data_IF_241441978130
#
_entry.id   IF_241441978130
#
_cell.length_a   1.000
_cell.length_b   1.000
_cell.length_c   1.000
_cell.angle_alpha   90.00
_cell.angle_beta   90.00
_cell.angle_gamma   90.00
#
_symmetry.space_group_name_H-M   'P 1'
#
loop_
_entity.id
_entity.type
_entity.pdbx_description
1 polymer ?
#
# COMPACT_ATOMS: atom_id res chain seq x y z
N UNK A 1 12.76 25.34 3.81
CA UNK A 1 12.27 26.34 5.19
C UNK A 1 12.00 25.21 6.06
N UNK A 2 11.58 25.04 7.56
CA UNK A 2 10.95 23.99 8.21
C UNK A 2 9.44 23.20 7.83
N UNK A 3 9.70 22.02 7.96
CA UNK A 3 8.31 21.32 7.62
C UNK A 3 7.62 20.90 9.03
N UNK A 4 8.45 21.12 10.02
CA UNK A 4 8.09 20.55 11.52
C UNK A 4 6.95 22.01 11.67
N UNK A 5 6.05 21.63 11.86
CA UNK A 5 4.25 21.83 13.08
C UNK A 5 4.54 21.55 14.47
N UNK A 6 4.49 22.28 15.64
CA UNK A 6 4.61 21.90 17.07
C UNK A 6 5.27 21.29 17.06
N UNK A 7 5.57 19.58 17.88
CA UNK A 7 6.22 18.75 18.06
C UNK A 7 6.02 17.45 17.22
N UNK A 8 4.83 17.22 16.93
CA UNK A 8 4.79 16.01 15.92
C UNK A 8 4.24 15.76 15.02
N UNK A 9 3.60 17.38 13.73
CA UNK A 9 2.97 17.51 13.08
C UNK A 9 3.77 17.79 11.87
N UNK A 10 3.91 17.21 10.67
CA UNK A 10 4.75 17.82 9.95
C UNK A 10 3.29 18.54 8.49
N UNK A 11 3.98 19.28 7.96
CA UNK A 11 3.42 20.59 6.91
C UNK A 11 4.06 20.30 5.63
N UNK A 12 3.59 19.77 4.51
CA UNK A 12 5.04 19.88 3.24
C UNK A 12 4.68 20.87 2.60
N UNK A 13 4.90 21.56 2.68
CA UNK A 13 5.33 22.85 1.62
C UNK A 13 4.54 22.73 0.18
N UNK A 14 5.16 21.81 -0.23
CA UNK A 14 4.40 21.39 -1.91
C UNK A 14 3.70 19.69 -1.48
N UNK A 15 2.18 20.37 -1.78
CA UNK A 15 0.99 18.82 -0.54
C UNK A 15 1.70 17.71 -1.69
N UNK A 16 1.81 16.67 -0.71
CA UNK A 16 1.89 15.72 -1.86
C UNK A 16 0.30 15.31 -2.32
N UNK A 17 0.56 14.15 -3.01
CA UNK A 17 -1.00 14.50 -3.57
C UNK A 17 -1.07 12.73 -3.78
N UNK A 18 -2.56 11.97 -3.14
CA UNK A 18 -2.73 10.93 -3.53
C UNK A 18 -3.49 10.18 -5.30
N UNK A 19 -2.54 10.14 -5.52
CA UNK A 19 -3.26 9.66 -7.46
C UNK A 19 -3.84 9.59 -7.65
N UNK A 20 -4.28 7.85 -6.84
CA UNK A 20 -5.14 6.66 -6.60
C UNK A 20 -5.18 5.72 -5.43
N UNK A 21 -6.19 5.03 -5.46
CA UNK A 21 -6.07 4.21 -4.23
C UNK A 21 -6.66 3.06 -4.44
N UNK A 22 -6.83 1.90 -3.87
CA UNK A 22 -7.53 0.47 -4.32
C UNK A 22 -7.67 0.11 -3.10
N UNK A 23 -8.81 -0.72 -3.12
CA UNK A 23 -8.92 -1.73 -1.49
C UNK A 23 -9.41 -3.24 -1.86
N UNK A 24 -9.21 -4.04 -1.91
CA UNK A 24 -9.38 -5.68 -2.27
C UNK A 24 -9.53 -6.18 -0.09
N UNK A 25 -10.81 -6.77 -0.40
CA UNK A 25 -11.23 -7.41 0.50
C UNK A 25 -11.81 -8.70 0.90
N UNK A 26 -11.86 -9.35 1.43
CA UNK A 26 -12.40 -10.84 2.12
C UNK A 26 -14.04 -10.50 1.77
N UNK A 27 -14.38 -11.72 1.71
CA UNK A 27 -15.85 -12.31 1.88
C UNK A 27 -16.69 -11.36 2.55
N UNK A 28 -15.92 -11.62 4.54
CA UNK A 28 -16.72 -10.80 5.36
C UNK A 28 -16.86 -9.55 5.37
N UNK A 29 -15.90 -8.80 5.12
CA UNK A 29 -15.81 -7.08 4.50
C UNK A 29 -17.02 -6.40 3.07
N UNK A 30 -16.94 -7.47 2.20
CA UNK A 30 -17.75 -7.30 1.48
C UNK A 30 -19.32 -7.11 2.16
N UNK A 31 -19.36 -8.37 2.97
CA UNK A 31 -20.76 -8.58 3.40
C UNK A 31 -21.12 -7.03 4.44
N UNK A 32 -20.13 -6.67 5.04
CA UNK A 32 -20.34 -5.48 5.79
C UNK A 32 -20.56 -4.25 5.44
N UNK A 33 -20.73 -3.05 5.77
CA UNK A 33 -20.88 -1.90 5.67
C UNK A 33 -20.47 -0.74 4.29
N UNK A 34 -18.98 -0.88 4.65
CA UNK A 34 -18.38 -0.53 3.54
C UNK A 34 -18.08 -1.47 2.66
N UNK A 35 -18.77 -2.99 2.14
CA UNK A 35 -18.50 -3.48 0.77
C UNK A 35 -18.35 -3.12 -0.13
N UNK A 36 -19.23 -2.57 -0.82
CA UNK A 36 -20.03 -1.86 -1.94
C UNK A 36 -19.03 -0.81 -2.33
N UNK A 37 -17.93 -0.33 -0.80
CA UNK A 37 -16.67 0.81 -1.43
C UNK A 37 -15.09 -0.13 -1.45
N UNK A 38 -14.94 -1.63 -1.95
CA UNK A 38 -14.40 -2.46 -2.08
C UNK A 38 -14.15 -2.65 -3.69
N UNK A 39 -12.93 -2.56 -4.25
CA UNK A 39 -12.61 -2.59 -5.40
C UNK A 39 -12.48 -3.76 -5.90
N UNK A 40 -12.41 -4.86 -4.93
CA UNK A 40 -12.51 -6.04 -5.41
C UNK A 40 -12.90 -6.97 -3.84
N UNK A 41 -13.95 -7.96 -4.26
CA UNK A 41 -14.09 -8.78 -3.33
C UNK A 41 -13.51 -10.35 -3.60
N UNK A 42 -12.64 -10.41 -2.24
CA UNK A 42 -12.46 -12.35 -2.80
C UNK A 42 -13.61 -13.02 -1.85
N UNK A 43 -13.65 -14.19 -2.56
CA UNK A 43 -14.81 -14.81 -1.88
C UNK A 43 -14.20 -15.96 -1.33
N UNK A 44 -13.21 -16.41 -1.50
CA UNK A 44 -11.99 -17.40 -1.53
C UNK A 44 -11.02 -16.36 -0.45
N UNK A 45 -10.72 -16.71 1.19
CA UNK A 45 -10.01 -15.93 1.98
C UNK A 45 -8.16 -16.81 1.78
N UNK A 46 -8.15 -17.59 1.00
CA UNK A 46 -7.14 -18.26 0.94
C UNK A 46 -6.33 -17.76 -0.60
N UNK A 47 -7.49 -17.26 -1.59
CA UNK A 47 -7.55 -16.77 -2.75
C UNK A 47 -6.89 -17.82 -3.75
N UNK A 48 -7.06 -18.84 -3.48
CA UNK A 48 -6.48 -19.82 -4.35
C UNK A 48 -4.85 -20.19 -3.86
N UNK A 49 -4.70 -20.56 -2.37
CA UNK A 49 -3.46 -20.74 -1.99
C UNK A 49 -3.32 -21.35 -0.89
N UNK A 50 -2.28 -22.14 -0.89
CA UNK A 50 -2.46 -23.10 0.24
C UNK A 50 -2.04 -22.80 1.55
N UNK A 51 -1.38 -21.30 1.57
CA UNK A 51 -1.22 -20.69 3.18
C UNK A 51 -1.26 -19.20 3.30
N UNK A 52 -1.70 -18.52 4.59
CA UNK A 52 -2.49 -17.26 4.90
C UNK A 52 -1.59 -16.36 4.16
N UNK A 53 0.28 -16.77 3.93
CA UNK A 53 1.09 -15.69 3.71
C UNK A 53 0.99 -15.50 2.14
N UNK A 54 1.04 -16.52 1.35
CA UNK A 54 0.83 -16.40 -0.05
C UNK A 54 -0.66 -15.36 -0.50
N UNK A 55 -1.74 -16.16 0.38
CA UNK A 55 -2.95 -15.15 0.03
C UNK A 55 -2.90 -13.86 0.15
N UNK A 56 -2.21 -13.54 1.88
CA UNK A 56 -1.99 -12.20 1.90
C UNK A 56 -1.23 -11.24 0.45
N UNK A 57 -0.14 -11.65 0.25
CA UNK A 57 0.70 -11.60 -0.67
C UNK A 57 0.14 -11.07 -1.84
N UNK A 58 -1.14 -11.87 -2.34
CA UNK A 58 -2.06 -11.88 -3.45
C UNK A 58 -2.99 -10.73 -3.38
N UNK A 59 -3.50 -10.68 -2.01
CA UNK A 59 -4.34 -9.28 -1.76
C UNK A 59 -3.44 -8.34 -2.42
N UNK A 60 -2.24 -7.86 -1.49
CA UNK A 60 -1.37 -6.57 -1.88
C UNK A 60 -0.93 -6.13 -3.10
N UNK A 61 -0.85 -7.51 -3.54
CA UNK A 61 -0.47 -7.35 -5.28
C UNK A 61 -1.36 -6.78 -6.00
N UNK A 62 -2.48 -7.34 -5.80
CA UNK A 62 -3.44 -7.33 -6.60
C UNK A 62 -4.30 -5.48 -6.27
N UNK A 63 -3.75 -5.31 -4.69
CA UNK A 63 -4.55 -4.07 -4.69
C UNK A 63 -3.92 -3.10 -5.58
N UNK A 64 -2.17 -3.69 -5.70
CA UNK A 64 -1.28 -2.54 -6.23
C UNK A 64 -1.49 -2.60 -7.74
N UNK A 65 -1.91 -3.49 -8.07
CA UNK A 65 -2.56 -3.33 -9.68
C UNK A 65 -3.17 -2.28 -9.97
N UNK A 66 -4.46 -2.82 -8.90
CA UNK A 66 -5.66 -2.04 -9.76
C UNK A 66 -5.47 -0.74 -8.99
N UNK A 67 -4.27 -0.01 -8.05
CA UNK A 67 -4.02 1.21 -8.13
C UNK A 67 -3.23 1.81 -8.54
N UNK A 68 -2.36 0.98 -9.41
CA UNK A 68 -1.71 1.47 -10.62
C UNK A 68 -2.67 1.67 -11.65
N UNK A 69 -3.41 0.86 -12.24
CA UNK A 69 -4.55 0.93 -12.94
C UNK A 69 -5.96 2.00 -13.17
N UNK A 70 -6.17 2.27 -11.88
CA UNK A 70 -6.88 3.47 -11.67
C UNK A 70 -6.39 4.82 -11.75
N UNK A 71 -4.74 4.66 -11.39
CA UNK A 71 -3.77 6.20 -11.44
C UNK A 71 -3.51 5.88 -12.93
N UNK A 72 -3.79 5.23 -13.90
CA UNK A 72 -3.15 5.09 -15.43
C UNK A 72 -1.20 5.30 -15.27
N UNK A 73 -1.17 4.56 -14.21
CA UNK A 73 0.73 4.21 -14.00
C UNK A 73 0.88 2.87 -14.54
N UNK A 74 2.39 2.82 -14.66
CA UNK A 74 2.85 1.33 -15.21
C UNK A 74 3.93 1.20 -13.74
N UNK A 75 4.22 0.14 -13.47
CA UNK A 75 4.80 -0.27 -12.38
C UNK A 75 6.31 0.44 -12.94
N UNK A 76 6.81 0.23 -13.89
CA UNK A 76 8.29 1.26 -14.02
C UNK A 76 7.95 2.73 -13.57
N UNK A 77 6.78 3.55 -13.57
CA UNK A 77 6.72 4.78 -13.41
C UNK A 77 6.50 4.81 -11.83
N UNK A 78 6.82 3.69 -10.63
CA UNK A 78 6.71 4.02 -9.65
C UNK A 78 7.93 3.47 -9.04
N UNK A 79 9.02 4.80 -8.54
CA UNK A 79 9.95 4.63 -7.94
C UNK A 79 10.58 3.49 -6.94
N UNK A 80 9.44 3.62 -5.99
CA UNK A 80 9.66 2.77 -4.57
C UNK A 80 8.52 2.14 -4.30
N UNK A 81 8.24 1.52 -3.24
CA UNK A 81 6.88 1.05 -2.49
C UNK A 81 7.55 0.67 -0.79
N UNK A 82 6.38 1.40 -0.72
CA UNK A 82 6.68 1.43 1.13
C UNK A 82 5.14 0.43 1.55
N UNK A 83 5.64 -0.75 1.84
CA UNK A 83 4.61 -1.38 2.38
C UNK A 83 5.13 -2.71 3.48
N UNK A 84 3.58 -2.76 4.16
CA UNK A 84 4.07 -4.05 5.35
C UNK A 84 2.45 -4.74 5.21
N UNK A 85 3.07 -5.33 6.34
CA UNK A 85 1.16 -6.57 6.32
C UNK A 85 1.70 -7.03 7.95
N UNK A 86 0.55 -7.70 8.60
CA UNK A 86 0.45 -8.26 9.86
C UNK A 86 0.43 -9.56 10.31
N UNK A 87 0.63 -10.45 9.14
CA UNK A 87 0.66 -11.77 9.37
C UNK A 87 1.97 -12.35 9.54
N UNK A 88 2.70 -12.32 8.63
CA UNK A 88 3.83 -12.50 8.22
C UNK A 88 5.25 -11.70 8.71
N UNK A 89 5.15 -10.93 9.52
CA UNK A 89 6.42 -9.82 9.52
C UNK A 89 7.17 -9.31 8.79
N UNK A 90 6.42 -8.69 7.46
CA UNK A 90 7.09 -8.46 6.29
C UNK A 90 7.06 -9.76 5.00
N UNK A 91 6.96 -10.88 5.23
CA UNK A 91 6.75 -12.05 4.42
C UNK A 91 5.66 -11.89 3.24
N UNK A 92 4.65 -11.56 3.70
CA UNK A 92 3.76 -11.28 2.53
C UNK A 92 3.73 -10.24 1.52
N UNK A 93 4.34 -9.07 2.24
CA UNK A 93 4.02 -7.84 1.61
C UNK A 93 6.07 -7.96 0.59
N UNK A 94 6.62 -8.53 1.19
CA UNK A 94 8.16 -8.86 0.61
C UNK A 94 7.59 -9.16 -0.66
N UNK A 95 6.88 -10.85 -0.66
CA UNK A 95 6.54 -11.31 -2.11
C UNK A 95 6.02 -10.51 -2.92
N UNK A 96 4.34 -10.36 -2.35
CA UNK A 96 3.66 -9.66 -2.85
C UNK A 96 4.12 -8.12 -4.05
N UNK A 97 4.70 -7.41 -3.32
CA UNK A 97 5.80 -6.33 -3.92
C UNK A 97 6.86 -6.96 -4.84
N UNK A 98 7.31 -7.93 -4.81
CA UNK A 98 8.45 -8.51 -5.64
C UNK A 98 8.10 -8.83 -6.74
N UNK A 99 6.49 -9.34 -7.13
CA UNK A 99 5.76 -9.57 -8.23
C UNK A 99 5.53 -8.26 -8.91
N UNK A 100 5.31 -7.41 -8.13
CA UNK A 100 5.50 -6.21 -8.93
C UNK A 100 6.69 -5.34 -9.75
N UNK A 101 7.69 -6.03 -9.11
CA UNK A 101 8.91 -5.70 -9.81
C UNK A 101 9.36 -4.31 -9.45
N UNK A 102 8.90 -3.87 -8.15
CA UNK A 102 9.62 -2.48 -7.65
C UNK A 102 10.54 -2.51 -6.57
N UNK A 103 11.05 -1.43 -6.59
CA UNK A 103 11.70 -1.35 -5.30
C UNK A 103 11.26 -1.47 -3.89
N UNK A 104 11.67 -2.34 -2.86
CA UNK A 104 10.71 -2.06 -1.85
C UNK A 104 11.55 -1.79 -0.61
N UNK A 105 10.81 -1.15 0.22
CA UNK A 105 10.79 -0.97 1.88
C UNK A 105 9.61 -1.39 2.52
N UNK A 106 10.11 -2.58 3.23
CA UNK A 106 9.44 -3.05 4.53
C UNK A 106 9.00 -1.98 5.50
N UNK A 107 7.96 -1.86 6.10
CA UNK A 107 7.61 -1.12 7.18
C UNK A 107 6.66 -1.85 8.52
N UNK A 108 7.05 -2.26 9.71
CA UNK A 108 6.74 -3.15 10.24
C UNK A 108 6.25 -2.55 11.72
N UNK A 109 5.08 -2.01 11.46
CA UNK A 109 3.82 -1.32 12.43
C UNK A 109 2.45 -2.05 13.22
N UNK A 110 2.72 -2.83 12.82
CA UNK A 110 1.21 -3.55 12.90
C UNK A 110 -0.23 -2.42 12.18
N UNK A 111 -0.97 -2.43 12.79
CA UNK A 111 -2.02 -1.30 12.57
C UNK A 111 -1.34 -0.29 12.10
N UNK A 112 -0.42 0.31 12.18
CA UNK A 112 -0.09 1.29 12.15
C UNK A 112 1.10 1.42 10.82
N UNK A 113 1.15 0.30 10.20
CA UNK A 113 1.74 0.26 9.13
C UNK A 113 1.38 1.25 8.27
N UNK A 114 0.34 1.86 8.03
CA UNK A 114 -0.59 2.16 6.74
C UNK A 114 -0.22 3.85 6.75
N UNK A 115 0.07 3.95 7.77
CA UNK A 115 0.33 6.03 8.48
C UNK A 115 1.98 5.87 8.61
N UNK A 116 2.44 5.16 8.72
CA UNK A 116 4.47 5.01 8.91
C UNK A 116 4.34 4.79 6.73
N UNK A 117 4.09 3.75 6.73
CA UNK A 117 4.05 4.16 4.84
C UNK A 117 3.67 5.20 4.16
N UNK A 118 2.60 5.79 3.92
CA UNK A 118 2.28 7.48 3.67
C UNK A 118 2.63 8.24 4.49
N UNK A 119 3.21 8.40 5.20
CA UNK A 119 3.88 9.46 6.14
C UNK A 119 5.49 9.04 5.60
N UNK A 120 6.12 8.15 5.18
CA UNK A 120 7.38 8.22 4.72
C UNK A 120 7.43 8.25 2.73
N UNK A 121 6.55 7.55 2.76
CA UNK A 121 6.21 8.20 0.94
C UNK A 121 5.65 9.16 0.63
N UNK A 122 5.05 10.17 1.55
CA UNK A 122 4.94 11.50 1.63
C UNK A 122 6.25 12.03 1.29
N UNK A 123 7.43 11.93 2.90
CA UNK A 123 8.09 12.35 2.97
C UNK A 123 9.56 12.21 1.44
N UNK A 124 8.88 10.80 1.07
CA UNK A 124 10.30 10.98 -0.40
C UNK A 124 9.81 11.51 -1.39
N UNK A 125 8.75 11.63 -1.89
CA UNK A 125 8.32 12.34 -2.77
C UNK A 125 8.36 13.73 -2.58
N UNK A 126 8.61 14.78 -1.10
CA UNK A 126 8.39 15.81 -0.70
C UNK A 126 10.01 16.32 -1.13
N UNK A 127 10.82 15.33 -0.47
CA UNK A 127 12.06 15.02 -0.91
C UNK A 127 12.42 15.19 -1.66
N UNK A 128 11.96 15.27 -3.04
CA UNK A 128 12.47 14.94 -4.55
C UNK A 128 13.14 13.69 -4.52
N UNK A 129 13.02 12.76 -3.60
CA UNK A 129 13.85 11.26 -3.79
C UNK A 129 12.89 10.14 -4.91
N UNK A 130 11.87 10.64 -4.94
CA UNK A 130 10.74 9.95 -5.98
C UNK A 130 9.56 10.98 -6.45
N UNK A 131 8.92 10.86 -7.57
CA UNK A 131 7.84 11.22 -8.14
C UNK A 131 6.49 10.40 -7.78
N UNK A 132 6.73 9.58 -7.98
CA UNK A 132 5.48 8.84 -7.64
C UNK A 132 6.39 7.40 -6.77
N UNK A 133 5.43 6.92 -5.30
CA UNK A 133 5.64 6.31 -4.55
C UNK A 133 4.53 5.55 -4.16
#
# INVERSE_FOLDING_TARGET
>A
MKQMQGKQSILFQNPVKILSHACVGGKKEGEGPIGKHLDLIVEDPMFGKENWEESESCFLKTAGEIALRKGKKKKKDVRMAFCGDLLGQLIASSFGIAELEIPYYGVYGACSSIGAALSIGAMAVNGGFADLV
#
